data_IF_371628930596
#
_entry.id   IF_371628930596
#
_cell.length_a   1.000
_cell.length_b   1.000
_cell.length_c   1.000
_cell.angle_alpha   90.00
_cell.angle_beta   90.00
_cell.angle_gamma   90.00
#
_symmetry.space_group_name_H-M   'P 1'
#
loop_
_entity.id
_entity.type
_entity.pdbx_description
1 polymer ?
#
# COMPACT_ATOMS: atom_id res chain seq x y z
N UNK A 1 17.43 -39.76 -12.79
CA UNK A 1 16.70 -39.94 -12.19
C UNK A 1 16.30 -39.17 -10.99
N UNK A 2 17.48 -38.86 -9.93
CA UNK A 2 18.03 -38.33 -9.09
C UNK A 2 18.52 -36.77 -9.17
N UNK A 3 18.71 -36.24 -10.21
CA UNK A 3 18.28 -34.75 -10.29
C UNK A 3 16.69 -33.87 -10.56
N UNK A 4 16.13 -34.92 -11.06
CA UNK A 4 14.50 -34.94 -10.76
C UNK A 4 13.45 -34.16 -9.84
N UNK A 5 14.33 -35.48 -8.50
CA UNK A 5 14.15 -35.98 -7.40
C UNK A 5 14.54 -34.38 -6.44
N UNK A 6 15.94 -33.93 -6.93
CA UNK A 6 16.21 -32.90 -6.25
C UNK A 6 15.55 -31.73 -6.50
N UNK A 7 15.30 -31.07 -7.52
CA UNK A 7 14.38 -30.47 -8.09
C UNK A 7 13.37 -30.24 -7.67
N UNK A 8 12.32 -31.26 -7.66
CA UNK A 8 10.83 -31.66 -7.01
C UNK A 8 10.77 -31.43 -5.44
N UNK A 9 11.80 -31.74 -4.80
CA UNK A 9 12.57 -31.52 -3.85
C UNK A 9 12.60 -29.82 -3.21
N UNK A 10 13.55 -28.73 -3.93
CA UNK A 10 13.64 -27.70 -4.17
C UNK A 10 12.46 -26.69 -3.95
N UNK A 11 11.64 -26.85 -5.24
CA UNK A 11 10.47 -26.11 -5.39
C UNK A 11 9.51 -26.39 -4.10
N UNK A 12 9.30 -27.51 -3.92
CA UNK A 12 8.32 -28.20 -2.39
C UNK A 12 8.97 -27.20 -1.02
N UNK A 13 10.48 -27.36 -1.16
CA UNK A 13 11.30 -26.21 -0.14
C UNK A 13 10.98 -24.50 -0.02
N UNK A 14 10.92 -24.28 -1.36
CA UNK A 14 10.78 -22.86 -1.74
C UNK A 14 8.85 -22.48 -1.64
N UNK A 15 8.26 -23.19 -2.15
CA UNK A 15 6.84 -23.02 -2.01
C UNK A 15 6.23 -22.94 -0.38
N UNK A 16 6.92 -23.94 0.19
CA UNK A 16 6.38 -24.08 1.47
C UNK A 16 6.72 -22.72 2.41
N UNK A 17 8.65 -22.22 1.54
CA UNK A 17 9.37 -20.86 2.32
C UNK A 17 8.14 -19.47 1.89
N UNK A 18 7.52 -19.52 0.21
CA UNK A 18 6.96 -18.43 0.36
C UNK A 18 5.47 -18.74 1.45
N UNK A 19 4.91 -20.03 1.23
CA UNK A 19 3.28 -20.24 2.31
C UNK A 19 3.71 -19.68 4.03
N UNK A 20 4.74 -20.02 4.33
CA UNK A 20 5.58 -19.70 5.72
C UNK A 20 5.64 -17.86 5.92
N UNK A 21 6.24 -17.35 4.89
CA UNK A 21 6.36 -15.86 4.39
C UNK A 21 5.09 -15.14 4.41
N UNK A 22 4.06 -15.66 3.26
CA UNK A 22 2.72 -14.88 3.13
C UNK A 22 2.09 -15.12 4.22
N UNK A 23 2.31 -16.47 5.11
CA UNK A 23 0.98 -16.86 6.25
C UNK A 23 1.45 -15.63 7.39
N UNK A 24 2.80 -16.12 8.05
CA UNK A 24 3.53 -15.34 9.10
C UNK A 24 3.66 -14.00 9.32
N UNK A 25 4.00 -13.07 8.51
CA UNK A 25 4.40 -11.87 8.97
C UNK A 25 2.98 -10.78 8.29
N UNK A 26 1.88 -10.46 9.19
CA UNK A 26 1.59 -9.67 8.89
C UNK A 26 0.93 -8.75 10.41
N UNK A 27 2.06 -9.48 11.26
CA UNK A 27 1.82 -9.31 12.81
C UNK A 27 3.52 -8.92 13.18
N UNK A 28 4.35 -8.81 12.85
CA UNK A 28 5.85 -9.12 13.43
C UNK A 28 5.74 -10.08 14.55
N UNK A 29 5.31 -11.13 14.66
CA UNK A 29 5.51 -11.99 15.16
C UNK A 29 6.67 -13.22 14.34
N UNK A 30 7.45 -13.58 15.23
CA UNK A 30 8.56 -14.37 14.64
C UNK A 30 8.10 -15.41 14.48
N UNK A 31 8.99 -16.10 12.98
CA UNK A 31 8.85 -16.91 12.49
C UNK A 31 8.87 -18.75 13.56
N UNK A 32 8.04 -19.86 13.55
CA UNK A 32 8.97 -20.55 14.80
C UNK A 32 9.72 -21.66 14.58
N UNK A 33 10.76 -21.24 13.58
CA UNK A 33 11.64 -22.56 13.42
C UNK A 33 12.78 -21.90 12.90
N UNK A 34 12.87 -20.45 12.88
CA UNK A 34 13.82 -19.46 12.36
C UNK A 34 14.21 -18.07 13.23
N UNK A 35 14.37 -17.61 14.05
CA UNK A 35 14.54 -17.25 14.97
C UNK A 35 15.74 -15.92 14.71
N UNK A 36 16.75 -16.56 14.24
CA UNK A 36 17.86 -15.30 13.57
C UNK A 36 17.57 -15.21 11.81
N UNK A 37 16.45 -15.59 11.56
CA UNK A 37 15.87 -15.11 10.08
C UNK A 37 15.52 -13.41 10.49
N UNK A 38 14.35 -13.72 11.82
CA UNK A 38 13.70 -12.81 12.20
C UNK A 38 14.39 -11.45 12.21
N UNK A 39 15.92 -11.43 13.31
CA UNK A 39 17.42 -10.87 13.76
C UNK A 39 17.20 -10.20 12.53
N UNK A 40 17.67 -11.08 11.38
CA UNK A 40 18.46 -10.71 9.84
C UNK A 40 17.55 -9.60 9.55
N UNK A 41 16.18 -9.70 9.52
CA UNK A 41 15.24 -9.25 8.64
C UNK A 41 15.18 -7.95 9.39
N UNK A 42 14.74 -8.25 10.45
CA UNK A 42 14.65 -6.52 11.35
C UNK A 42 15.73 -5.87 11.25
N UNK A 43 17.13 -6.61 11.13
CA UNK A 43 18.20 -5.63 10.97
C UNK A 43 18.52 -4.98 9.62
N UNK A 44 17.76 -5.87 8.25
CA UNK A 44 17.75 -5.12 7.38
C UNK A 44 16.96 -4.13 7.04
N UNK A 45 15.54 -4.01 7.84
CA UNK A 45 15.04 -2.96 7.82
C UNK A 45 15.33 -1.58 8.35
N UNK A 46 16.06 -1.85 9.55
CA UNK A 46 16.39 -0.61 10.37
C UNK A 46 17.65 -0.45 9.12
N UNK A 47 18.18 -0.91 8.26
CA UNK A 47 18.98 -0.55 7.58
C UNK A 47 18.83 0.06 6.48
N UNK A 48 17.04 0.00 6.00
CA UNK A 48 16.34 0.35 4.61
C UNK A 48 16.28 1.96 4.99
N UNK A 49 17.12 2.50 4.43
CA UNK A 49 16.34 3.88 3.99
C UNK A 49 14.80 4.71 3.91
N UNK A 50 14.40 4.84 5.11
CA UNK A 50 12.94 5.50 5.04
C UNK A 50 12.60 6.48 3.84
N UNK A 51 11.56 5.64 3.03
CA UNK A 51 11.48 7.03 2.15
C UNK A 51 10.33 8.32 3.27
N UNK A 52 11.02 9.29 3.51
CA UNK A 52 10.52 10.09 4.23
C UNK A 52 9.72 11.13 3.69
N UNK A 53 8.03 11.18 3.40
CA UNK A 53 6.83 11.52 2.58
C UNK A 53 7.51 13.11 2.57
N UNK A 54 8.06 13.70 1.25
CA UNK A 54 8.38 14.89 1.00
C UNK A 54 6.82 15.28 1.48
N UNK A 55 6.58 16.12 1.87
CA UNK A 55 5.23 17.33 1.87
C UNK A 55 5.07 18.01 0.92
N UNK A 56 4.64 17.78 -0.42
CA UNK A 56 4.36 18.37 -1.31
C UNK A 56 3.02 18.45 -1.06
N UNK A 57 2.67 19.55 -0.72
CA UNK A 57 1.53 20.54 -0.72
C UNK A 57 0.79 20.46 -1.02
N UNK A 58 -0.34 19.49 -1.35
CA UNK A 58 -1.75 19.43 -2.04
C UNK A 58 -2.47 20.59 -1.60
N UNK A 59 -2.04 22.09 -1.86
CA UNK A 59 -2.46 23.04 -2.45
C UNK A 59 -3.36 23.46 -3.39
N UNK A 60 -3.89 21.71 -3.97
CA UNK A 60 -5.05 21.94 -5.30
C UNK A 60 -6.35 22.25 -5.09
N UNK A 61 -6.48 22.60 -3.42
CA UNK A 61 -7.95 22.66 -3.13
C UNK A 61 -8.24 23.90 -3.70
N UNK A 62 -7.56 25.11 -3.84
CA UNK A 62 -7.52 26.57 -4.62
C UNK A 62 -8.11 26.41 -5.88
N UNK A 63 -7.73 25.97 -6.74
CA UNK A 63 -7.51 26.12 -7.83
C UNK A 63 -8.99 25.25 -8.36
N UNK A 64 -9.40 24.45 -8.04
CA UNK A 64 -10.65 23.64 -7.57
C UNK A 64 -12.03 24.50 -6.92
N UNK A 65 -12.03 25.30 -5.96
CA UNK A 65 -12.77 26.11 -4.96
C UNK A 65 -12.76 27.52 -6.42
N UNK A 66 -11.66 28.28 -6.94
CA UNK A 66 -12.12 28.86 -7.92
C UNK A 66 -12.91 28.92 -8.85
N UNK A 67 -13.53 27.20 -9.91
CA UNK A 67 -13.97 26.79 -10.78
C UNK A 67 -15.33 26.98 -10.55
N UNK A 68 -15.80 26.37 -9.14
CA UNK A 68 -17.36 26.31 -8.84
C UNK A 68 -17.81 28.24 -8.46
N UNK A 69 -16.66 28.81 -7.83
CA UNK A 69 -16.64 29.88 -7.66
C UNK A 69 -17.69 31.38 -8.29
N UNK A 70 -16.84 31.04 -9.82
CA UNK A 70 -17.46 31.95 -11.16
C UNK A 70 -18.67 31.31 -11.53
N UNK A 71 -19.98 30.68 -10.92
CA UNK A 71 -20.74 30.19 -11.76
C UNK A 71 -22.26 30.69 -10.96
N UNK A 72 -22.61 32.17 -11.37
CA UNK A 72 -23.00 32.97 -11.44
C UNK A 72 -24.72 32.32 -10.11
N UNK A 73 -24.41 32.14 -9.00
CA UNK A 73 -25.69 32.02 -8.07
C UNK A 73 -26.87 32.73 -8.30
N UNK A 74 -26.88 33.64 -9.16
CA UNK A 74 -28.27 34.37 -9.95
C UNK A 74 -29.06 33.66 -10.78
N UNK A 75 -28.70 32.57 -11.25
CA UNK A 75 -29.70 32.11 -11.86
C UNK A 75 -30.89 30.63 -11.28
N UNK A 76 -30.63 30.84 -10.14
CA UNK A 76 -31.94 29.92 -9.81
C UNK A 76 -33.00 30.78 -9.03
N UNK A 77 -33.32 31.88 -9.19
CA UNK A 77 -33.97 32.60 -8.45
C UNK A 77 -35.29 32.85 -9.46
N UNK A 78 -34.96 33.27 -10.97
CA UNK A 78 -35.78 33.34 -11.95
C UNK A 78 -36.70 32.61 -12.44
N UNK A 79 -36.81 30.87 -11.82
CA UNK A 79 -37.00 29.79 -12.36
C UNK A 79 -38.38 29.87 -11.59
N UNK A 80 -38.83 30.63 -10.16
CA UNK A 80 -39.54 30.29 -9.24
C UNK A 80 -40.98 30.88 -9.45
N UNK A 81 -40.78 32.19 -10.20
CA UNK A 81 -41.80 32.76 -10.49
C UNK A 81 -42.69 33.06 -11.63
N UNK A 82 -41.92 31.95 -12.65
CA UNK A 82 -42.93 31.76 -13.66
C UNK A 82 -44.68 30.68 -13.86
N UNK A 83 -44.55 29.84 -13.20
CA UNK A 83 -45.70 29.36 -12.92
C UNK A 83 -46.76 28.82 -11.65
N UNK A 84 -47.26 30.86 -11.93
CA UNK A 84 -48.56 31.12 -11.22
C UNK A 84 -49.18 31.80 -12.01
#
# INVERSE_FOLDING_TARGET
MLPVVVVMILILVLAGLVVVYVAYPHRGEDVPAAPWLGEAMARAVDAAPTIVPEEHGIDDRSRFRDSFEEAPVAAVDERRHRTS
#
